data_IF_763918648099
#
_entry.id   IF_763918648099
#
_cell.length_a   1.000
_cell.length_b   1.000
_cell.length_c   1.000
_cell.angle_alpha   90.00
_cell.angle_beta   90.00
_cell.angle_gamma   90.00
#
_symmetry.space_group_name_H-M   'P 1'
#
loop_
_entity.id
_entity.type
_entity.pdbx_description
1 polymer ?
#
# COMPACT_ATOMS: atom_id res chain seq x y z
N UNK A 1 -10.30 -45.66 -0.98
CA UNK A 1 -10.27 -44.25 -0.28
C UNK A 1 -10.45 -44.05 1.20
N UNK A 2 -9.23 -43.93 1.76
CA UNK A 2 -9.24 -44.10 3.42
C UNK A 2 -9.79 -42.55 3.86
N UNK A 3 -10.87 -42.29 5.06
CA UNK A 3 -11.23 -41.92 5.95
C UNK A 3 -10.53 -40.75 7.06
N UNK A 4 -9.94 -39.72 6.35
CA UNK A 4 -8.90 -39.34 7.70
C UNK A 4 -9.55 -38.69 9.08
N UNK A 5 -10.26 -38.01 8.75
CA UNK A 5 -11.52 -37.09 9.44
C UNK A 5 -12.73 -36.92 8.86
N UNK A 6 -14.06 -36.90 9.79
CA UNK A 6 -15.41 -36.93 9.68
C UNK A 6 -15.79 -34.96 9.69
N UNK A 7 -16.64 -34.68 8.62
CA UNK A 7 -16.84 -33.18 8.41
C UNK A 7 -18.22 -32.89 9.23
N UNK A 8 -18.63 -32.08 9.81
CA UNK A 8 -20.11 -31.71 9.68
C UNK A 8 -20.52 -30.90 8.68
N UNK A 9 -21.77 -30.76 8.27
CA UNK A 9 -22.15 -29.62 7.59
C UNK A 9 -21.55 -28.22 7.11
N UNK A 10 -21.17 -27.38 6.20
CA UNK A 10 -20.35 -26.59 6.10
C UNK A 10 -21.05 -25.67 6.55
N UNK A 11 -20.68 -24.35 7.45
CA UNK A 11 -21.79 -23.36 7.99
C UNK A 11 -21.96 -22.02 6.43
N UNK A 12 -20.90 -22.16 5.89
CA UNK A 12 -21.35 -21.30 4.59
C UNK A 12 -21.84 -22.04 3.43
N UNK A 13 -22.43 -21.34 2.19
CA UNK A 13 -22.22 -21.47 0.94
C UNK A 13 -21.03 -21.01 0.75
N UNK A 14 -20.38 -21.48 0.20
CA UNK A 14 -19.00 -20.90 -0.76
C UNK A 14 -19.18 -20.12 -2.35
N UNK A 15 -19.89 -21.03 -2.80
CA UNK A 15 -20.28 -20.88 -4.04
C UNK A 15 -21.96 -20.74 -4.49
N UNK A 16 -22.32 -19.75 -5.47
CA UNK A 16 -23.79 -19.37 -6.01
C UNK A 16 -24.02 -20.86 -6.96
N UNK A 17 -25.14 -21.50 -6.47
CA UNK A 17 -25.48 -22.77 -7.26
C UNK A 17 -26.87 -22.23 -7.80
N UNK A 18 -26.52 -22.36 -9.27
CA UNK A 18 -27.75 -21.48 -10.34
C UNK A 18 -29.59 -22.56 -9.97
N UNK A 19 -30.36 -21.93 -9.98
CA UNK A 19 -31.47 -22.76 -10.13
C UNK A 19 -31.57 -24.06 -11.18
N UNK A 20 -31.97 -24.92 -10.62
CA UNK A 20 -32.21 -25.74 -12.08
C UNK A 20 -34.14 -26.64 -11.51
N UNK A 21 -34.82 -27.31 -12.97
CA UNK A 21 -36.00 -27.58 -12.80
C UNK A 21 -36.10 -28.59 -11.44
N UNK A 22 -35.21 -29.24 -10.40
CA UNK A 22 -35.56 -29.68 -9.40
C UNK A 22 -34.73 -29.11 -8.08
N UNK A 23 -34.00 -28.07 -8.01
CA UNK A 23 -33.57 -27.05 -7.19
C UNK A 23 -33.75 -25.98 -6.98
N UNK A 24 -34.02 -25.38 -5.98
CA UNK A 24 -33.91 -23.87 -5.87
C UNK A 24 -32.22 -23.43 -6.13
N UNK A 25 -32.37 -21.72 -6.40
CA UNK A 25 -30.95 -21.09 -6.05
C UNK A 25 -30.43 -21.07 -5.00
N UNK A 26 -29.11 -21.41 -4.70
CA UNK A 26 -28.50 -21.08 -3.15
C UNK A 26 -27.47 -20.18 -3.83
N UNK A 27 -28.03 -19.03 -2.89
CA UNK A 27 -26.80 -17.58 -3.18
C UNK A 27 -25.58 -17.92 -1.97
N UNK A 28 -24.64 -17.19 -2.55
CA UNK A 28 -23.56 -17.50 -2.05
C UNK A 28 -23.45 -16.32 -0.53
N UNK A 29 -22.92 -16.99 0.38
CA UNK A 29 -23.01 -16.43 1.81
C UNK A 29 -22.34 -14.98 1.96
N UNK A 30 -22.81 -14.08 2.48
CA UNK A 30 -22.28 -12.92 2.35
C UNK A 30 -20.85 -12.59 2.89
N UNK A 31 -20.26 -11.75 2.85
CA UNK A 31 -18.93 -11.29 2.94
C UNK A 31 -18.23 -11.67 4.08
N UNK A 32 -19.54 -11.14 5.50
CA UNK A 32 -18.85 -11.12 6.56
C UNK A 32 -19.26 -12.39 7.54
N UNK A 33 -20.22 -13.29 6.72
CA UNK A 33 -20.49 -14.66 7.43
C UNK A 33 -19.07 -15.28 6.82
N UNK A 34 -18.77 -15.54 5.43
CA UNK A 34 -17.57 -15.93 4.72
C UNK A 34 -16.69 -15.90 5.74
N UNK A 35 -16.18 -14.38 6.15
CA UNK A 35 -15.07 -14.19 7.16
C UNK A 35 -14.90 -15.04 8.50
N UNK A 36 -16.26 -15.16 8.87
CA UNK A 36 -16.55 -15.41 10.13
C UNK A 36 -15.94 -16.97 9.99
N UNK A 37 -15.67 -17.65 9.08
CA UNK A 37 -15.67 -19.22 8.65
C UNK A 37 -14.30 -19.17 7.77
N UNK A 38 -13.48 -18.08 7.62
CA UNK A 38 -12.72 -17.91 6.84
C UNK A 38 -11.95 -18.87 6.27
N UNK A 39 -11.30 -20.17 7.41
CA UNK A 39 -10.92 -21.09 7.65
C UNK A 39 -11.74 -22.06 6.05
N UNK A 40 -12.82 -22.39 6.10
CA UNK A 40 -13.75 -22.96 5.06
C UNK A 40 -14.05 -22.12 3.60
N UNK A 41 -14.41 -20.73 3.86
CA UNK A 41 -13.89 -20.28 2.59
C UNK A 41 -12.73 -20.12 1.67
N UNK A 42 -11.39 -20.15 2.44
CA UNK A 42 -10.01 -20.55 1.96
C UNK A 42 -9.76 -21.73 0.85
N UNK A 43 -11.07 -22.80 1.32
CA UNK A 43 -10.79 -24.30 0.59
C UNK A 43 -11.04 -23.97 -0.71
N UNK A 44 -12.17 -22.87 -1.37
CA UNK A 44 -12.31 -23.12 -2.71
C UNK A 44 -11.22 -22.07 -3.49
N UNK A 45 -11.12 -22.99 -4.76
CA UNK A 45 -9.59 -22.66 -5.98
C UNK A 45 -9.68 -21.33 -5.98
N UNK A 46 -10.56 -19.97 -6.22
CA UNK A 46 -10.81 -18.70 -6.28
C UNK A 46 -9.47 -18.17 -5.26
N UNK A 47 -10.24 -18.79 -4.12
CA UNK A 47 -9.61 -17.79 -3.03
C UNK A 47 -7.66 -18.29 -2.70
N UNK A 48 -7.32 -19.84 -3.54
CA UNK A 48 -6.38 -20.48 -3.09
C UNK A 48 -5.64 -19.67 -4.42
N UNK A 49 -6.04 -19.91 -5.40
CA UNK A 49 -5.86 -18.80 -6.42
C UNK A 49 -4.95 -17.60 -6.34
N UNK A 50 -5.84 -16.37 -5.38
CA UNK A 50 -5.49 -15.80 -5.56
C UNK A 50 -4.40 -14.86 -4.38
N UNK A 51 -4.19 -16.43 -3.35
CA UNK A 51 -2.93 -16.16 -2.51
C UNK A 51 -1.95 -17.07 -3.27
N UNK A 52 -1.85 -18.01 -4.36
CA UNK A 52 -0.95 -17.80 -5.07
C UNK A 52 -0.52 -16.72 -5.54
N UNK A 53 -1.10 -16.27 -6.89
CA UNK A 53 -0.82 -15.11 -7.25
C UNK A 53 0.19 -13.81 -6.03
N UNK A 54 -0.68 -13.41 -5.35
CA UNK A 54 -0.33 -13.00 -4.60
C UNK A 54 1.44 -13.40 -3.74
N UNK A 55 2.02 -14.19 -3.81
CA UNK A 55 2.61 -15.41 -3.70
C UNK A 55 3.84 -15.37 -4.58
N UNK A 56 3.44 -15.00 -5.65
CA UNK A 56 3.79 -15.44 -6.80
C UNK A 56 4.92 -13.80 -7.15
N UNK A 57 3.74 -12.25 -6.86
CA UNK A 57 4.06 -11.29 -7.25
C UNK A 57 4.79 -10.70 -6.38
N UNK A 58 4.85 -10.96 -4.72
CA UNK A 58 5.80 -11.08 -3.98
C UNK A 58 7.04 -11.53 -3.91
N UNK A 59 7.23 -12.54 -4.39
CA UNK A 59 8.71 -13.47 -4.23
C UNK A 59 9.26 -12.65 -5.63
N UNK A 60 8.99 -12.45 -6.92
CA UNK A 60 9.21 -12.16 -8.12
C UNK A 60 9.46 -10.67 -7.79
N UNK A 61 9.13 -9.58 -6.84
CA UNK A 61 8.97 -8.42 -6.62
C UNK A 61 10.63 -8.45 -5.83
N UNK A 62 10.58 -9.19 -4.70
CA UNK A 62 11.74 -9.57 -3.14
C UNK A 62 12.82 -10.16 -4.68
N UNK A 63 12.81 -11.22 -5.54
CA UNK A 63 13.91 -11.32 -6.17
C UNK A 63 14.48 -10.02 -7.18
N UNK A 64 13.54 -9.19 -7.93
CA UNK A 64 13.73 -7.78 -8.24
C UNK A 64 14.99 -7.39 -7.50
N UNK A 65 14.34 -7.06 -6.06
CA UNK A 65 14.77 -6.05 -5.49
C UNK A 65 16.48 -6.66 -4.71
N UNK A 66 16.78 -8.15 -5.24
CA UNK A 66 17.66 -8.89 -4.62
C UNK A 66 18.80 -9.05 -5.76
N UNK A 67 18.52 -9.13 -6.87
CA UNK A 67 19.28 -8.79 -8.08
C UNK A 67 19.83 -7.31 -7.85
N UNK A 68 19.14 -5.99 -7.71
CA UNK A 68 19.48 -4.80 -7.57
C UNK A 68 20.53 -4.43 -6.67
N UNK A 69 20.74 -5.46 -5.93
CA UNK A 69 21.43 -5.16 -4.74
C UNK A 69 20.97 -5.02 -3.04
N UNK A 70 19.58 -4.99 -3.33
CA UNK A 70 18.89 -4.41 -2.01
C UNK A 70 18.84 -5.75 -0.50
N UNK A 71 19.20 -5.43 0.23
CA UNK A 71 19.33 -6.26 1.26
C UNK A 71 17.74 -6.27 2.14
N UNK A 72 17.36 -7.26 2.41
CA UNK A 72 16.11 -7.37 3.53
C UNK A 72 15.98 -7.55 4.48
N UNK A 73 15.74 -6.38 5.56
CA UNK A 73 15.65 -6.41 7.09
C UNK A 73 14.21 -6.45 7.32
N UNK A 74 14.49 -6.51 9.07
CA UNK A 74 13.25 -6.58 9.40
C UNK A 74 13.06 -5.86 10.85
N UNK A 75 12.63 -4.68 10.84
CA UNK A 75 12.43 -3.60 11.86
C UNK A 75 11.80 -4.27 12.75
N UNK A 76 11.61 -3.55 14.11
CA UNK A 76 10.64 -4.01 14.98
C UNK A 76 9.55 -3.12 15.07
N UNK A 77 8.10 -4.12 15.33
CA UNK A 77 7.02 -3.06 15.22
C UNK A 77 6.10 -2.85 16.58
N UNK A 78 6.90 -3.06 17.63
CA UNK A 78 6.84 -2.09 19.27
C UNK A 78 7.96 -1.20 18.92
N UNK A 79 7.13 0.19 18.98
CA UNK A 79 8.03 1.35 19.09
C UNK A 79 7.56 2.47 19.92
N UNK A 80 8.35 3.14 20.43
CA UNK A 80 8.45 4.27 21.27
C UNK A 80 7.74 5.29 21.12
N UNK A 81 7.10 6.07 19.48
CA UNK A 81 6.71 7.26 19.01
C UNK A 81 6.06 6.68 18.25
N UNK A 82 5.01 7.49 17.41
CA UNK A 82 4.09 7.11 16.06
C UNK A 82 4.60 7.82 15.20
N UNK A 83 5.17 7.12 13.99
CA UNK A 83 5.99 7.30 12.56
C UNK A 83 5.17 8.26 11.47
N UNK A 84 3.89 7.93 12.10
CA UNK A 84 3.15 8.74 10.12
C UNK A 84 2.17 10.15 11.16
N UNK A 85 1.23 9.72 11.87
CA UNK A 85 0.21 10.19 12.96
C UNK A 85 -0.13 9.38 14.53
N UNK A 86 0.11 11.00 15.26
CA UNK A 86 -0.22 10.29 16.74
C UNK A 86 -1.56 10.19 17.03
N UNK A 87 -2.21 10.26 16.42
CA UNK A 87 -3.74 9.87 16.55
C UNK A 87 -4.33 8.15 16.18
N UNK A 88 -3.24 7.86 15.03
CA UNK A 88 -4.14 6.72 14.28
C UNK A 88 -3.40 5.18 14.96
N UNK A 89 -2.80 5.21 16.29
CA UNK A 89 -1.76 4.39 16.59
C UNK A 89 -2.67 3.25 17.64
N UNK A 90 -2.20 1.94 17.82
CA UNK A 90 -2.52 0.88 18.50
C UNK A 90 -1.44 1.20 19.63
N UNK A 91 -2.21 1.69 20.92
CA UNK A 91 -1.35 1.69 22.02
C UNK A 91 -1.46 0.51 22.80
N UNK A 92 -0.06 0.00 23.31
CA UNK A 92 0.12 -1.65 23.93
C UNK A 92 1.14 -1.60 25.44
N UNK A 93 0.25 -1.84 25.66
CA UNK A 93 1.13 -2.13 27.56
C UNK A 93 2.56 -2.71 27.36
N UNK A 94 3.75 -1.74 27.58
CA UNK A 94 5.14 -2.79 27.33
C UNK A 94 5.56 -2.24 29.08
N UNK A 95 5.79 -3.47 29.83
CA UNK A 95 6.01 -3.39 31.14
C UNK A 95 5.28 -2.40 31.74
N UNK A 96 6.59 -1.11 32.16
CA UNK A 96 5.99 0.00 33.34
C UNK A 96 6.09 1.01 31.85
N UNK A 97 5.55 1.18 30.77
CA UNK A 97 5.35 1.83 29.74
C UNK A 97 3.90 1.51 28.51
N UNK A 98 4.54 2.47 28.14
CA UNK A 98 3.61 2.39 27.00
C UNK A 98 4.52 2.37 25.93
N UNK A 99 4.05 1.22 24.38
CA UNK A 99 4.10 1.24 22.95
C UNK A 99 3.86 1.36 22.48
N UNK A 100 3.65 1.31 21.60
CA UNK A 100 2.76 1.41 19.97
C UNK A 100 2.90 0.95 19.15
N UNK A 101 1.91 0.17 18.35
CA UNK A 101 2.32 -0.59 16.96
C UNK A 101 2.43 -0.02 15.67
N UNK A 102 3.63 -0.25 15.06
CA UNK A 102 3.93 0.26 14.17
C UNK A 102 2.95 0.74 12.62
N UNK A 103 3.24 2.31 12.56
CA UNK A 103 2.05 2.47 11.50
C UNK A 103 2.98 2.04 9.81
N UNK A 104 4.49 2.36 10.17
CA UNK A 104 5.34 1.91 8.77
C UNK A 104 6.65 1.75 9.85
N UNK A 105 7.55 1.14 8.62
CA UNK A 105 8.78 1.41 8.91
C UNK A 105 9.62 2.66 9.07
N UNK A 106 9.06 3.67 8.68
CA UNK A 106 9.49 4.64 8.38
C UNK A 106 10.93 5.39 8.63
N UNK A 107 10.92 5.13 10.39
CA UNK A 107 12.18 5.86 11.02
C UNK A 107 13.30 4.80 11.09
N UNK A 108 13.26 3.72 10.86
CA UNK A 108 14.30 2.66 10.59
C UNK A 108 14.67 2.27 9.03
N UNK A 109 13.57 2.60 8.14
CA UNK A 109 14.27 2.43 6.65
C UNK A 109 15.27 3.71 6.52
N UNK A 110 15.06 4.84 6.73
CA UNK A 110 15.81 5.82 6.91
C UNK A 110 16.88 5.86 8.20
N UNK A 111 16.95 5.50 9.23
CA UNK A 111 18.14 5.15 10.05
C UNK A 111 19.33 3.98 9.43
N UNK A 112 18.56 3.02 8.57
CA UNK A 112 19.78 2.06 7.86
C UNK A 112 20.21 2.58 6.63
N UNK A 113 19.75 4.33 6.11
CA UNK A 113 20.54 5.05 5.25
C UNK A 113 21.63 5.53 5.88
N UNK A 114 21.52 6.00 6.83
CA UNK A 114 22.11 7.15 8.03
C UNK A 114 23.63 5.87 8.59
N UNK A 115 22.93 4.96 8.53
CA UNK A 115 24.03 3.46 8.77
C UNK A 115 24.72 3.46 8.09
N UNK A 116 24.47 3.44 6.38
CA UNK A 116 25.72 3.63 5.38
C UNK A 116 25.13 2.22 4.28
N UNK A 117 23.82 1.73 5.12
CA UNK A 117 22.94 1.00 4.23
C UNK A 117 22.37 1.47 3.02
N UNK A 118 23.17 0.71 1.57
CA UNK A 118 22.65 1.70 0.56
C UNK A 118 21.78 1.58 -0.12
N UNK A 119 21.35 0.38 -0.32
CA UNK A 119 19.37 -0.36 -0.41
C UNK A 119 18.70 -1.32 0.32
N UNK A 120 17.78 -1.06 0.91
CA UNK A 120 17.25 -1.77 1.72
C UNK A 120 15.74 -2.33 1.49
N UNK A 121 15.02 -3.58 1.96
CA UNK A 121 13.60 -3.28 1.36
C UNK A 121 13.16 -3.80 2.98
N UNK A 122 11.84 -4.12 3.54
CA UNK A 122 11.58 -5.01 3.96
C UNK A 122 9.99 -5.45 3.87
N UNK A 123 9.22 -6.45 4.26
CA UNK A 123 8.01 -6.97 4.24
C UNK A 123 7.37 -7.33 5.73
N UNK A 124 6.57 -6.66 5.73
CA UNK A 124 5.68 -7.16 7.11
C UNK A 124 4.98 -6.47 7.56
N UNK A 125 3.85 -7.00 8.98
CA UNK A 125 2.66 -6.24 9.52
C UNK A 125 3.09 -4.70 9.41
N UNK A 126 1.87 -3.79 9.41
CA UNK A 126 1.72 -2.62 9.60
C UNK A 126 0.57 -2.51 10.48
N UNK A 127 0.10 -1.29 11.23
CA UNK A 127 -0.86 -1.43 12.11
C UNK A 127 -1.51 -0.05 12.11
N UNK A 128 -2.65 0.25 11.25
CA UNK A 128 -3.40 2.00 11.67
C UNK A 128 -4.41 1.83 12.18
N UNK A 129 -4.65 2.26 13.44
CA UNK A 129 -6.07 2.44 14.37
C UNK A 129 -7.23 3.58 13.37
N UNK A 130 -7.06 3.42 12.32
CA UNK A 130 -7.83 4.47 11.29
C UNK A 130 -9.55 3.71 11.39
N UNK A 131 -10.34 4.48 12.10
CA UNK A 131 -12.05 4.27 12.25
C UNK A 131 -12.18 4.20 10.81
N UNK A 132 -11.98 3.75 9.97
CA UNK A 132 -12.43 3.86 8.56
C UNK A 132 -13.20 2.16 8.09
N UNK A 133 -14.37 2.33 7.25
CA UNK A 133 -15.45 1.64 6.82
C UNK A 133 -15.19 1.47 5.61
N UNK A 134 -14.14 1.93 4.46
CA UNK A 134 -13.53 1.52 3.27
C UNK A 134 -13.34 0.55 2.79
N UNK A 135 -13.95 0.17 1.59
CA UNK A 135 -13.38 -1.09 0.49
C UNK A 135 -12.21 -1.36 0.93
N UNK A 136 -11.06 -0.41 0.75
CA UNK A 136 -9.90 -0.60 0.78
C UNK A 136 -8.81 -0.19 2.10
N UNK A 137 -9.52 0.12 3.26
CA UNK A 137 -9.07 0.00 4.83
C UNK A 137 -9.06 -1.37 5.35
N UNK A 138 -7.81 -1.86 5.86
CA UNK A 138 -7.92 -2.38 7.32
C UNK A 138 -6.35 -2.14 8.52
N UNK A 139 -7.06 -2.65 9.52
CA UNK A 139 -6.37 -1.98 10.85
C UNK A 139 -4.92 -2.92 10.90
N UNK A 140 -4.50 -3.78 9.76
CA UNK A 140 -3.74 -4.61 10.26
C UNK A 140 -3.52 -4.97 8.87
N UNK A 141 -2.34 -4.88 8.13
CA UNK A 141 -1.69 -5.21 6.94
C UNK A 141 -0.44 -5.89 6.33
N UNK A 142 -0.62 -6.22 5.07
CA UNK A 142 1.01 -6.60 5.06
C UNK A 142 1.67 -5.44 3.87
N UNK A 143 2.65 -4.48 4.49
CA UNK A 143 3.78 -3.54 3.96
C UNK A 143 4.51 -4.20 3.19
N UNK A 144 5.61 -3.77 1.95
CA UNK A 144 6.51 -3.77 1.23
C UNK A 144 6.79 -2.54 0.77
N UNK A 145 8.36 -2.50 1.74
CA UNK A 145 8.58 -1.09 1.67
C UNK A 145 10.05 -1.17 1.28
N UNK A 146 10.73 0.06 1.03
CA UNK A 146 11.95 0.03 0.57
C UNK A 146 12.61 1.71 0.43
N UNK A 147 13.91 1.59 0.66
CA UNK A 147 14.79 2.71 0.94
C UNK A 147 15.88 2.75 0.60
N UNK A 148 16.53 3.30 -0.49
CA UNK A 148 17.71 3.54 -0.90
C UNK A 148 18.31 4.90 -1.07
N UNK A 149 19.74 4.87 -1.33
CA UNK A 149 20.73 5.89 -1.13
C UNK A 149 21.24 6.89 -2.64
N UNK A 150 21.50 7.89 -2.41
CA UNK A 150 22.57 8.27 -3.55
C UNK A 150 21.43 8.93 -5.03
N UNK A 151 20.34 9.21 -4.58
CA UNK A 151 19.19 9.27 -5.45
C UNK A 151 19.81 11.08 -6.01
N UNK A 152 19.19 11.65 -7.07
CA UNK A 152 19.58 12.86 -7.56
C UNK A 152 18.10 13.57 -7.36
N UNK A 153 16.99 12.70 -7.66
CA UNK A 153 15.66 13.06 -7.13
C UNK A 153 14.70 12.12 -7.21
N UNK A 154 13.44 12.61 -6.52
CA UNK A 154 12.20 11.14 -6.42
C UNK A 154 12.03 11.04 -7.56
N UNK A 155 12.48 11.17 -8.92
CA UNK A 155 12.27 10.19 -10.32
C UNK A 155 12.98 9.17 -10.33
N UNK A 156 13.78 9.22 -8.86
CA UNK A 156 14.47 8.25 -9.40
C UNK A 156 13.86 6.67 -8.47
N UNK A 157 13.51 7.22 -7.14
CA UNK A 157 12.33 6.53 -6.86
C UNK A 157 11.26 6.24 -7.32
N UNK A 158 10.63 6.64 -8.29
CA UNK A 158 9.61 5.91 -9.00
C UNK A 158 10.27 5.40 -10.23
N UNK A 159 11.06 5.75 -10.53
CA UNK A 159 11.52 4.52 -11.75
C UNK A 159 11.99 3.16 -11.27
N UNK A 160 12.23 2.92 -10.04
CA UNK A 160 12.86 1.72 -9.24
C UNK A 160 11.27 1.32 -8.63
N UNK A 161 10.55 1.83 -8.42
CA UNK A 161 8.70 1.32 -8.80
C UNK A 161 8.26 1.06 -9.36
N UNK A 162 8.02 1.59 -10.86
CA UNK A 162 7.38 1.12 -12.09
C UNK A 162 8.47 -0.43 -12.47
N UNK A 163 9.80 -0.20 -12.06
CA UNK A 163 10.49 -1.61 -12.84
C UNK A 163 10.08 -2.73 -11.42
N UNK A 164 10.37 -2.12 -9.88
CA UNK A 164 9.30 -3.38 -9.41
C UNK A 164 7.92 -3.86 -9.84
N UNK A 165 6.97 -2.84 -9.78
CA UNK A 165 5.54 -3.84 -10.24
C UNK A 165 5.69 -4.52 -11.59
N UNK A 166 6.56 -3.83 -12.17
CA UNK A 166 6.71 -4.16 -13.94
C UNK A 166 7.15 -6.04 -13.59
N UNK A 167 8.19 -6.23 -12.52
CA UNK A 167 9.11 -7.31 -12.51
C UNK A 167 7.81 -8.49 -11.71
N UNK A 168 6.79 -7.77 -10.76
CA UNK A 168 6.06 -8.29 -10.43
C UNK A 168 4.71 -9.23 -10.96
N UNK A 169 3.83 -7.82 -11.96
CA UNK A 169 2.97 -8.33 -12.50
C UNK A 169 2.88 -8.82 -13.54
N UNK A 170 4.87 -9.16 -14.58
CA UNK A 170 4.78 -9.96 -15.46
C UNK A 170 4.93 -11.53 -14.92
N UNK A 171 5.89 -11.68 -13.39
CA UNK A 171 5.03 -12.83 -13.21
C UNK A 171 4.23 -13.19 -12.83
N UNK A 172 3.29 -12.65 -12.66
CA UNK A 172 1.57 -13.37 -11.90
C UNK A 172 1.02 -13.48 -13.33
N UNK A 173 1.24 -12.41 -14.33
CA UNK A 173 0.41 -12.73 -15.53
C UNK A 173 1.04 -14.01 -16.76
N UNK A 174 2.46 -14.37 -16.43
CA UNK A 174 2.80 -15.97 -16.92
C UNK A 174 2.35 -17.24 -15.80
N UNK A 175 2.42 -16.75 -15.25
CA UNK A 175 1.76 -18.18 -14.24
C UNK A 175 0.58 -18.51 -14.00
N UNK A 176 -0.42 -16.88 -13.53
CA UNK A 176 -1.56 -17.23 -13.07
C UNK A 176 -2.44 -16.14 -13.98
N UNK A 177 -2.13 -15.75 -15.54
CA UNK A 177 -2.82 -14.27 -16.09
C UNK A 177 -4.31 -14.87 -16.26
N UNK A 178 -4.05 -16.01 -17.16
CA UNK A 178 -5.46 -16.66 -17.50
C UNK A 178 -6.74 -17.44 -16.01
N UNK A 179 -5.97 -18.02 -15.77
CA UNK A 179 -6.86 -18.44 -14.08
C UNK A 179 -7.09 -17.47 -13.65
N UNK A 180 -6.44 -15.75 -13.60
CA UNK A 180 -6.99 -14.32 -12.56
C UNK A 180 -8.27 -14.19 -13.50
N UNK A 181 -8.19 -14.31 -15.12
CA UNK A 181 -9.12 -13.87 -15.77
C UNK A 181 -10.04 -14.92 -15.78
N UNK A 182 -10.02 -16.35 -15.78
CA UNK A 182 -11.08 -16.83 -15.66
C UNK A 182 -12.20 -16.72 -14.13
N UNK A 183 -11.24 -16.64 -13.30
CA UNK A 183 -12.07 -17.14 -11.60
C UNK A 183 -12.50 -15.39 -11.38
N UNK A 184 -11.75 -14.17 -11.66
CA UNK A 184 -12.31 -12.88 -10.94
C UNK A 184 -12.60 -12.08 -12.35
N UNK A 185 -12.28 -12.05 -13.63
CA UNK A 185 -12.74 -11.37 -14.75
C UNK A 185 -11.51 -10.30 -14.78
N UNK A 186 -10.80 -10.34 -13.99
CA UNK A 186 -9.51 -9.21 -14.35
C UNK A 186 -8.12 -9.93 -15.16
N UNK A 187 -7.98 -8.91 -16.45
CA UNK A 187 -6.85 -9.04 -16.97
C UNK A 187 -5.62 -9.01 -16.56
N UNK A 188 -4.85 -9.66 -15.98
CA UNK A 188 -3.14 -8.99 -15.68
C UNK A 188 -2.67 -8.14 -17.30
N UNK A 189 -1.92 -7.09 -16.48
CA UNK A 189 -1.73 -6.34 -17.72
C UNK A 189 0.05 -5.59 -16.99
N UNK A 190 0.75 -6.27 -18.16
CA UNK A 190 1.89 -5.88 -17.46
C UNK A 190 2.26 -4.43 -18.38
N UNK A 191 2.46 -3.20 -16.82
CA UNK A 191 2.46 -1.97 -17.61
C UNK A 191 3.26 -1.71 -18.21
N UNK A 192 3.29 -1.12 -19.05
CA UNK A 192 4.67 -0.18 -19.95
C UNK A 192 5.26 0.54 -19.41
N UNK A 193 6.40 1.17 -19.06
CA UNK A 193 7.48 2.37 -18.52
C UNK A 193 7.48 3.22 -19.43
N UNK A 194 7.92 4.67 -19.46
CA UNK A 194 7.91 5.58 -17.84
C UNK A 194 6.22 5.38 -17.83
N UNK A 195 6.02 5.32 -16.62
CA UNK A 195 3.73 5.82 -16.29
C UNK A 195 3.88 6.85 -16.64
N UNK A 196 2.73 7.18 -16.59
CA UNK A 196 2.22 8.95 -16.61
C UNK A 196 2.50 9.22 -15.41
N UNK A 197 3.12 10.87 -15.38
CA UNK A 197 3.09 12.19 -14.45
C UNK A 197 2.53 12.93 -14.30
N UNK A 198 1.54 13.37 -13.68
CA UNK A 198 0.34 14.18 -13.73
C UNK A 198 0.76 15.03 -12.22
N UNK A 199 1.10 16.61 -12.44
CA UNK A 199 0.28 17.74 -11.24
C UNK A 199 -0.77 17.70 -10.76
N UNK A 200 -1.00 17.19 -9.48
CA UNK A 200 -2.50 17.08 -8.34
C UNK A 200 -3.26 18.71 -9.31
N UNK A 201 -2.24 19.64 -9.44
CA UNK A 201 -3.69 21.04 -10.13
C UNK A 201 -4.34 20.35 -11.53
N UNK A 202 -3.25 19.47 -12.24
CA UNK A 202 -3.15 19.76 -13.22
C UNK A 202 -4.25 18.33 -13.34
N UNK A 203 -4.26 17.54 -12.60
CA UNK A 203 -5.49 16.42 -13.34
C UNK A 203 -7.08 16.79 -12.03
N UNK A 204 -7.14 17.77 -11.47
CA UNK A 204 -8.72 18.34 -10.65
C UNK A 204 -8.75 19.45 -12.21
N UNK A 205 -7.94 19.73 -12.52
CA UNK A 205 -8.52 20.61 -13.91
C UNK A 205 -9.06 19.49 -14.94
N UNK A 206 -8.29 18.85 -15.17
CA UNK A 206 -8.78 17.67 -16.24
C UNK A 206 -10.08 16.73 -15.52
N UNK A 207 -9.93 16.87 -14.56
CA UNK A 207 -11.45 16.12 -14.43
C UNK A 207 -12.39 17.18 -13.75
N UNK A 208 -12.20 18.77 -13.29
CA UNK A 208 -13.53 19.30 -13.69
C UNK A 208 -14.32 19.83 -15.21
N UNK A 209 -12.86 19.17 -16.29
CA UNK A 209 -13.46 19.84 -17.53
C UNK A 209 -13.50 18.46 -18.60
N UNK A 210 -13.49 17.44 -17.75
CA UNK A 210 -13.98 16.46 -18.34
C UNK A 210 -15.39 15.48 -17.24
N UNK A 211 -15.10 15.48 -16.51
CA UNK A 211 -16.14 14.87 -15.37
C UNK A 211 -17.00 16.14 -14.66
N UNK A 212 -16.73 17.14 -14.75
CA UNK A 212 -17.44 18.11 -13.58
C UNK A 212 -17.14 18.26 -12.29
N UNK A 213 -15.99 17.55 -12.60
CA UNK A 213 -15.47 17.18 -10.72
C UNK A 213 -14.92 18.91 -10.25
N UNK A 214 -15.46 19.61 -9.40
CA UNK A 214 -14.39 20.58 -8.61
C UNK A 214 -14.21 19.81 -6.97
N UNK A 215 -13.09 20.20 -6.80
CA UNK A 215 -12.85 19.81 -5.29
C UNK A 215 -13.09 21.05 -4.76
N UNK A 216 -12.91 21.16 -3.58
CA UNK A 216 -13.21 22.10 -2.41
C UNK A 216 -11.97 22.51 -2.05
N UNK A 217 -11.94 23.87 -1.81
CA UNK A 217 -10.83 24.51 -1.76
C UNK A 217 -9.90 24.10 -0.74
N UNK A 218 -10.36 23.77 0.39
CA UNK A 218 -9.41 23.20 1.62
C UNK A 218 -9.18 21.94 1.43
N UNK A 219 -9.58 21.25 0.12
CA UNK A 219 -8.75 19.91 0.12
C UNK A 219 -7.71 19.74 -1.02
N UNK A 220 -8.15 21.09 -2.07
CA UNK A 220 -6.85 21.16 -3.04
C UNK A 220 -5.25 20.55 -2.96
N UNK A 221 -4.91 20.77 -1.82
CA UNK A 221 -3.94 20.39 -1.82
C UNK A 221 -3.83 18.54 -1.44
N UNK A 222 -4.54 18.03 -1.43
CA UNK A 222 -4.59 16.30 -1.55
C UNK A 222 -5.50 15.79 -2.66
N UNK A 223 -5.49 14.33 -1.98
CA UNK A 223 -6.01 13.70 -4.06
C UNK A 223 -7.44 14.04 -2.95
N UNK A 224 -8.41 13.59 -3.63
CA UNK A 224 -9.87 13.09 -2.93
C UNK A 224 -10.10 11.72 -3.25
N UNK A 225 -11.35 11.13 -2.54
CA UNK A 225 -11.35 9.71 -2.44
C UNK A 225 -12.45 9.74 -4.10
N UNK A 226 -12.90 10.68 -4.49
CA UNK A 226 -13.53 10.70 -5.66
C UNK A 226 -12.65 10.82 -6.80
N UNK A 227 -11.80 12.24 -6.81
CA UNK A 227 -10.59 12.36 -7.61
C UNK A 227 -9.62 11.30 -7.68
N UNK A 228 -9.43 10.17 -6.59
CA UNK A 228 -8.69 9.25 -7.34
C UNK A 228 -9.59 8.26 -7.90
N UNK A 229 -11.26 7.81 -7.66
CA UNK A 229 -11.70 7.40 -8.47
C UNK A 229 -11.93 7.51 -9.93
N UNK A 230 -11.97 8.52 -9.93
CA UNK A 230 -11.84 9.15 -11.89
C UNK A 230 -11.02 9.81 -12.44
N UNK A 231 -9.64 9.47 -11.80
CA UNK A 231 -8.45 9.36 -12.44
C UNK A 231 -7.81 8.16 -13.20
N UNK A 232 -8.92 7.16 -12.62
CA UNK A 232 -8.20 6.05 -13.55
C UNK A 232 -8.97 6.26 -15.20
N UNK A 233 -10.38 6.39 -15.19
CA UNK A 233 -10.94 6.84 -16.46
C UNK A 233 -10.24 7.62 -17.46
N UNK A 234 -9.36 8.90 -16.46
CA UNK A 234 -9.00 9.93 -17.38
C UNK A 234 -7.82 9.58 -17.71
N UNK A 235 -6.80 8.90 -16.89
CA UNK A 235 -5.96 7.83 -17.15
C UNK A 235 -5.66 6.74 -18.33
N UNK A 236 -6.76 6.47 -18.13
CA UNK A 236 -6.82 5.27 -19.41
C UNK A 236 -7.18 6.58 -20.76
N UNK A 237 -7.89 7.37 -20.67
CA UNK A 237 -8.34 7.93 -21.96
C UNK A 237 -7.43 8.59 -22.53
N UNK A 238 -6.00 9.36 -21.39
CA UNK A 238 -5.26 10.00 -22.33
C UNK A 238 -3.81 9.57 -22.54
N UNK A 239 -3.49 8.64 -21.95
CA UNK A 239 -2.60 7.99 -21.48
C UNK A 239 -2.63 6.12 -22.39
N UNK A 240 -3.80 5.68 -21.85
CA UNK A 240 -4.03 4.60 -22.09
C UNK A 240 -3.46 3.27 -21.05
N UNK A 241 -3.28 4.09 -19.85
CA UNK A 241 -2.83 3.08 -18.93
C UNK A 241 -3.25 3.16 -17.61
N UNK A 242 -3.02 2.17 -17.02
CA UNK A 242 -4.10 1.39 -15.73
C UNK A 242 -3.14 2.44 -14.43
N UNK A 243 -1.80 2.93 -14.52
CA UNK A 243 -1.25 3.71 -13.49
C UNK A 243 -0.75 4.86 -13.68
N UNK A 244 -1.16 5.87 -12.76
CA UNK A 244 -0.62 7.26 -12.66
C UNK A 244 0.32 8.09 -11.50
N UNK A 245 1.15 8.28 -11.67
CA UNK A 245 1.68 8.90 -10.62
C UNK A 245 1.35 10.54 -10.19
N UNK A 246 1.07 11.01 -9.11
CA UNK A 246 0.76 11.87 -8.78
C UNK A 246 1.48 13.12 -7.84
N UNK A 247 1.84 14.26 -8.44
CA UNK A 247 3.08 14.70 -7.90
C UNK A 247 2.62 16.40 -7.62
N UNK A 248 2.71 16.92 -6.93
CA UNK A 248 3.06 18.99 -6.39
C UNK A 248 1.83 18.88 -5.20
N UNK A 249 1.83 17.56 -4.32
CA UNK A 249 0.98 18.13 -2.84
C UNK A 249 1.25 19.17 -2.03
N UNK A 250 -0.06 19.34 -1.21
CA UNK A 250 0.65 20.58 -0.32
C UNK A 250 1.68 20.58 0.88
N UNK A 251 2.64 20.53 1.59
CA UNK A 251 3.63 20.47 2.90
C UNK A 251 2.89 20.28 3.80
N UNK A 252 1.55 20.91 3.54
CA UNK A 252 0.22 20.87 5.08
C UNK A 252 0.22 19.21 5.01
N UNK A 253 0.16 18.42 3.87
CA UNK A 253 -0.82 17.25 3.78
C UNK A 253 0.31 16.42 3.71
N UNK A 254 1.67 16.32 3.60
CA UNK A 254 2.51 15.84 3.33
C UNK A 254 3.29 15.49 4.84
N UNK A 255 3.92 14.34 4.98
CA UNK A 255 4.99 13.88 5.94
C UNK A 255 6.40 15.31 5.94
N UNK A 256 6.58 15.55 7.53
CA UNK A 256 7.59 16.25 7.95
C UNK A 256 8.91 15.83 7.32
N UNK A 257 8.89 14.48 7.28
CA UNK A 257 10.24 13.95 6.61
C UNK A 257 10.54 13.88 4.80
N UNK A 258 9.25 14.63 4.01
CA UNK A 258 9.55 14.99 2.82
C UNK A 258 10.63 16.06 2.32
N UNK A 259 11.85 15.67 1.72
CA UNK A 259 12.62 16.86 1.25
C UNK A 259 11.61 18.13 0.58
N UNK A 260 11.94 19.34 0.74
CA UNK A 260 11.07 20.19 0.02
C UNK A 260 11.94 20.97 -1.10
N UNK A 261 11.58 21.48 -2.14
CA UNK A 261 12.26 21.85 -2.88
C UNK A 261 12.04 23.66 -2.78
N UNK A 262 12.81 24.30 -3.25
CA UNK A 262 13.29 26.06 -3.09
C UNK A 262 11.82 26.74 -2.98
N UNK A 263 10.88 25.93 -3.90
CA UNK A 263 9.19 26.84 -3.51
C UNK A 263 8.78 25.98 -2.41
N UNK A 264 8.97 25.54 -1.54
CA UNK A 264 8.30 24.78 -0.29
C UNK A 264 7.79 23.40 -0.92
N UNK A 265 8.15 23.06 -1.73
CA UNK A 265 7.17 21.64 -2.93
C UNK A 265 7.61 20.87 -2.20
N UNK A 266 7.07 19.93 -1.72
CA UNK A 266 7.10 18.11 -1.22
C UNK A 266 7.71 17.82 -2.48
N UNK A 267 9.23 17.39 -2.40
CA UNK A 267 9.39 15.91 -3.17
C UNK A 267 9.04 14.84 -3.38
N UNK A 268 8.08 14.26 -3.59
CA UNK A 268 7.15 13.31 -3.11
C UNK A 268 5.96 12.90 -4.35
N UNK A 269 5.36 11.99 -4.39
CA UNK A 269 4.28 11.77 -5.35
C UNK A 269 3.22 10.21 -4.25
N UNK A 270 2.07 10.08 -4.71
CA UNK A 270 1.32 9.38 -4.77
C UNK A 270 1.40 8.25 -6.14
N UNK A 271 0.64 7.02 -6.20
CA UNK A 271 0.93 6.07 -7.27
C UNK A 271 -0.62 5.55 -6.94
N UNK A 272 -1.56 5.81 -8.28
CA UNK A 272 -2.69 5.31 -8.30
C UNK A 272 -2.48 4.39 -9.42
N UNK A 273 -3.20 3.25 -8.70
CA UNK A 273 -3.72 1.83 -10.31
C UNK A 273 -5.09 1.52 -9.65
N UNK A 274 -5.56 1.64 -11.43
CA UNK A 274 -7.00 1.08 -11.55
C UNK A 274 -7.90 2.39 -10.42
N UNK A 275 -7.22 3.69 -10.03
CA UNK A 275 -8.18 4.60 -9.33
C UNK A 275 -8.12 4.24 -7.88
N UNK A 276 -7.22 3.68 -7.01
CA UNK A 276 -6.94 3.44 -5.75
C UNK A 276 -5.07 3.52 -5.61
N UNK A 277 -4.89 4.96 -4.67
CA UNK A 277 -3.61 5.19 -4.31
C UNK A 277 -2.84 3.39 -3.39
N UNK A 278 -1.88 2.69 -4.31
CA UNK A 278 -1.14 1.73 -4.11
C UNK A 278 -0.35 2.22 -2.73
N UNK A 279 1.07 3.59 -3.28
CA UNK A 279 1.88 4.08 -2.64
C UNK A 279 1.89 5.48 -2.37
N UNK A 280 2.27 5.59 -1.36
CA UNK A 280 3.03 6.97 -1.23
C UNK A 280 4.99 6.74 -1.23
N UNK A 281 5.25 7.68 -2.17
CA UNK A 281 6.98 7.41 -2.27
C UNK A 281 7.56 9.09 -2.18
N UNK A 282 8.98 9.06 -1.87
CA UNK A 282 9.30 10.52 -1.79
C UNK A 282 11.17 10.45 -1.77
N UNK A 283 11.64 11.41 -2.24
CA UNK A 283 12.58 12.21 -1.60
C UNK A 283 12.66 12.55 -0.55
N UNK A 284 13.94 12.07 0.79
CA UNK A 284 13.73 12.46 1.93
C UNK A 284 14.17 13.74 2.45
N UNK A 285 14.13 14.03 3.04
CA UNK A 285 14.75 15.27 3.56
C UNK A 285 16.23 14.83 4.47
N UNK A 286 17.05 14.61 4.41
CA UNK A 286 18.75 14.34 5.06
C UNK A 286 19.45 15.22 5.74
N UNK A 287 19.43 16.21 5.42
CA UNK A 287 20.05 17.53 6.13
C UNK A 287 19.27 17.58 7.39
N UNK A 288 19.94 17.44 8.51
CA UNK A 288 19.60 17.33 9.94
C UNK A 288 18.62 18.75 10.12
N UNK A 289 19.77 20.21 10.25
CA UNK A 289 18.78 21.06 10.23
C UNK A 289 17.33 21.49 9.67
N UNK A 290 17.45 20.96 8.49
CA UNK A 290 16.13 21.26 7.56
C UNK A 290 15.19 20.53 8.24
N UNK A 291 15.51 18.88 8.24
CA UNK A 291 14.66 18.23 9.22
C UNK A 291 14.38 18.49 10.07
N UNK A 292 14.83 18.87 11.32
CA UNK A 292 14.68 19.31 12.31
C UNK A 292 13.64 20.77 12.12
N UNK A 293 14.03 21.29 12.05
CA UNK A 293 12.73 22.57 11.34
C UNK A 293 11.27 22.07 10.79
N UNK A 294 11.36 21.24 9.97
CA UNK A 294 10.12 20.51 9.27
C UNK A 294 9.09 19.64 10.45
N UNK A 295 10.20 19.07 11.22
CA UNK A 295 9.49 18.17 12.64
C UNK A 295 8.46 19.61 13.30
N UNK A 296 9.57 20.42 13.82
CA UNK A 296 9.22 21.77 14.53
C UNK A 296 7.77 22.76 13.77
N UNK A 297 7.45 22.69 12.43
CA UNK A 297 6.71 22.85 11.62
C UNK A 297 5.30 22.15 12.26
N UNK A 298 5.37 20.79 12.27
CA UNK A 298 4.42 19.90 12.35
C UNK A 298 4.34 19.82 14.11
N UNK A 299 5.03 19.99 14.51
CA UNK A 299 5.04 20.32 16.05
C UNK A 299 5.35 18.30 16.91
N UNK A 300 6.06 18.31 16.53
CA UNK A 300 6.24 16.64 16.49
C UNK A 300 8.23 16.37 16.46
N UNK A 301 8.96 17.54 16.44
CA UNK A 301 10.32 17.66 17.42
C UNK A 301 10.54 16.88 18.52
N UNK A 302 9.75 17.19 19.41
CA UNK A 302 10.58 16.55 20.63
C UNK A 302 9.65 14.76 21.16
N UNK A 303 8.96 14.17 19.93
CA UNK A 303 8.07 13.19 20.08
C UNK A 303 9.04 12.02 19.59
N UNK A 304 10.19 12.72 17.97
CA UNK A 304 10.73 12.24 17.21
C UNK A 304 12.26 12.34 17.23
N UNK A 305 12.73 13.05 18.29
CA UNK A 305 14.09 13.28 18.98
C UNK A 305 14.95 12.32 18.63
N UNK A 306 14.58 10.80 18.95
CA UNK A 306 15.81 9.86 18.43
C UNK A 306 15.62 9.61 17.20
N UNK A 307 14.81 9.69 15.94
CA UNK A 307 14.66 9.98 14.65
C UNK A 307 15.76 11.02 14.65
N UNK A 308 15.57 12.48 14.91
CA UNK A 308 16.16 13.26 14.49
C UNK A 308 17.57 13.43 14.41
N UNK A 309 18.23 12.37 15.36
CA UNK A 309 19.43 11.91 15.58
C UNK A 309 20.22 11.48 15.34
N UNK A 310 19.63 10.37 14.37
CA UNK A 310 20.21 9.25 13.20
C UNK A 310 20.77 10.67 12.15
N UNK A 311 20.44 11.89 11.89
CA UNK A 311 21.04 12.40 10.65
C UNK A 311 22.00 13.61 11.24
N UNK A 312 21.94 13.65 12.12
CA UNK A 312 23.38 14.88 13.27
C UNK A 312 24.73 14.47 12.44
N UNK A 313 24.97 12.75 12.42
CA UNK A 313 26.43 12.57 12.09
C UNK A 313 26.54 12.44 10.83
N UNK A 314 25.74 12.63 9.71
CA UNK A 314 25.48 12.54 8.25
C UNK A 314 24.33 11.23 7.68
N UNK A 315 23.75 11.91 7.07
CA UNK A 315 22.95 10.92 5.92
C UNK A 315 23.22 11.46 4.45
N UNK A 316 23.25 10.48 3.61
CA UNK A 316 23.11 10.83 2.36
C UNK A 316 22.02 10.83 1.72
N UNK A 317 21.99 11.66 0.58
CA UNK A 317 20.53 11.68 -0.12
C UNK A 317 20.03 10.39 -0.26
N UNK A 318 18.79 10.09 0.02
CA UNK A 318 17.72 8.88 -0.21
C UNK A 318 16.48 9.07 -0.34
N UNK A 319 15.89 8.21 -0.76
CA UNK A 319 14.66 8.16 -1.09
C UNK A 319 13.65 6.60 -0.91
N UNK A 320 12.90 6.41 -0.64
CA UNK A 320 11.53 5.06 -1.00
C UNK A 320 10.42 5.60 -0.96
N UNK A 321 9.48 4.31 -0.76
CA UNK A 321 8.38 4.49 -0.70
C UNK A 321 7.94 3.29 0.16
N UNK A 322 6.42 2.85 0.59
CA UNK A 322 5.63 2.08 0.63
C UNK A 322 4.13 1.74 0.08
N UNK A 323 4.29 -0.25 -0.25
CA UNK A 323 3.22 -0.36 -0.88
C UNK A 323 2.18 -1.61 0.03
N UNK A 324 1.19 -1.25 -0.25
CA UNK A 324 0.02 -2.59 0.24
C UNK A 324 0.15 -3.59 -0.23
N UNK A 325 0.92 -4.74 0.21
CA UNK A 325 0.43 -6.18 -0.58
C UNK A 325 -1.06 -6.43 -0.55
N UNK A 326 -1.62 -6.49 -0.15
CA UNK A 326 -2.83 -6.53 0.18
C UNK A 326 -4.19 -5.70 -0.51
N UNK A 327 -3.36 -4.33 -1.03
CA UNK A 327 -4.22 -3.72 -1.88
C UNK A 327 -3.83 -3.79 -3.44
N UNK A 328 -2.77 -4.19 -3.80
CA UNK A 328 -2.35 -4.73 -4.78
C UNK A 328 -3.33 -5.97 -5.13
N UNK A 329 -3.13 -7.20 -4.01
CA UNK A 329 -4.03 -8.21 -4.44
C UNK A 329 -6.03 -7.89 -4.80
N UNK A 330 -5.95 -7.21 -3.83
CA UNK A 330 -7.43 -6.27 -4.23
C UNK A 330 -7.75 -6.21 -5.46
N UNK A 331 -6.70 -5.41 -5.96
CA UNK A 331 -6.53 -4.60 -7.77
C UNK A 331 -6.27 -5.65 -8.28
N UNK A 332 -5.42 -6.62 -8.12
CA UNK A 332 -5.08 -7.57 -9.18
C UNK A 332 -6.56 -8.51 -9.33
N UNK A 333 -7.51 -8.74 -8.30
CA UNK A 333 -8.43 -9.61 -8.56
C UNK A 333 -9.67 -9.02 -8.92
N UNK A 334 -10.22 -7.92 -8.54
CA UNK A 334 -11.26 -6.79 -8.95
C UNK A 334 -11.84 -7.10 -7.48
N UNK A 335 -11.47 -7.26 -5.65
CA UNK A 335 -12.17 -7.87 -4.89
C UNK A 335 -12.17 -6.79 -3.94
N UNK A 336 -12.66 -6.64 -2.71
CA UNK A 336 -12.95 -5.95 -2.04
C UNK A 336 -11.48 -6.09 -0.80
N UNK A 337 -10.84 -5.16 0.23
CA UNK A 337 -9.87 -5.53 0.81
C UNK A 337 -9.86 -6.66 1.60
N UNK A 338 -11.19 -6.91 2.59
CA UNK A 338 -11.89 -8.29 3.49
C UNK A 338 -11.52 -9.09 2.95
N UNK A 339 -11.84 -9.21 1.44
CA UNK A 339 -11.59 -10.67 0.54
C UNK A 339 -10.34 -11.07 0.37
N UNK A 340 -9.27 -9.71 0.18
CA UNK A 340 -8.03 -9.81 -0.10
C UNK A 340 -6.87 -10.31 0.76
N UNK A 341 -7.36 -9.99 2.25
CA UNK A 341 -6.94 -10.42 3.23
C UNK A 341 -6.54 -11.86 3.50
N UNK A 342 -5.83 -12.70 4.09
CA UNK A 342 -5.48 -13.80 4.52
C UNK A 342 -6.60 -14.08 5.59
N UNK A 343 -6.72 -13.04 6.74
CA UNK A 343 -7.55 -12.62 7.96
C UNK A 343 -7.71 -11.17 7.89
N UNK A 344 -8.87 -10.47 7.49
CA UNK A 344 -9.02 -9.46 7.49
C UNK A 344 -8.94 -9.21 9.52
N UNK A 345 -8.43 -7.83 9.34
CA UNK A 345 -8.70 -6.90 10.94
C UNK A 345 -8.83 -5.34 10.33
N UNK A 346 -10.26 -5.29 11.08
CA UNK A 346 -10.95 -4.08 10.93
C UNK A 346 -11.32 -3.51 12.35
N UNK A 347 -12.08 -2.22 12.12
CA UNK A 347 -12.68 -1.28 13.73
C UNK A 347 -13.35 -2.48 14.72
N UNK A 348 -14.00 -3.34 14.07
CA UNK A 348 -15.08 -4.39 14.68
C UNK A 348 -14.51 -5.52 14.55
N UNK A 349 -13.67 -5.91 14.48
CA UNK A 349 -13.31 -7.45 13.91
C UNK A 349 -11.66 -7.96 13.99
N UNK A 350 -11.76 -8.69 14.99
CA UNK A 350 -10.62 -9.17 15.49
C UNK A 350 -10.31 -10.67 15.25
N UNK A 351 -11.23 -11.10 15.27
CA UNK A 351 -11.56 -13.07 15.22
C UNK A 351 -12.34 -13.42 14.01
N UNK A 352 -11.97 -14.45 13.47
CA UNK A 352 -11.35 -15.69 13.92
C UNK A 352 -9.86 -15.10 13.45
#
# INVERSE_FOLDING_TARGET
IEIESIADALPIVRKEIAATKKKKAVERSSIDQRIDYRWVDLRTDENQLMFKAQSCMVNAMRKFLLDENFIEIHTPKLIAAASESGSEVFKVDYFDRNAYLAQSPQFYKQMAMAAGFERIFETGPVFRAEKSYTNKHATEFSGFDLEFSYITSFYDVMKMEEELLKAGLAAVKEAYGEQIKEAFGQEVIVPETPFPVVKLADLYKGLEEEFGYTVDESEKGDLTTEAERLSYDWVKKHYGHEFLFITDYSAEKRAFYHMRDENGVPQGYDLIWRGVEITTGAQREHRYEVLKKQAEEKGLADDVKFYLEFFQYGCPPHGGFGLGIDRLTMLLCGLPIKEAEFLFRGPNRLTP
#
